data_IF_336704793585
#
_entry.id   IF_336704793585
#
_cell.length_a   1.000
_cell.length_b   1.000
_cell.length_c   1.000
_cell.angle_alpha   90.00
_cell.angle_beta   90.00
_cell.angle_gamma   90.00
#
_symmetry.space_group_name_H-M   'P 1'
#
loop_
_entity.id
_entity.type
_entity.pdbx_description
1 polymer ?
#
# COMPACT_ATOMS: atom_id res chain seq x y z
N UNK A 1 15.61 30.26 -6.32
CA UNK A 1 14.49 30.00 -5.44
C UNK A 1 13.74 28.49 -5.61
N UNK A 2 13.84 28.34 -4.52
CA UNK A 2 14.01 26.48 -4.14
C UNK A 2 12.09 26.54 -3.98
N UNK A 3 12.04 25.96 -4.98
CA UNK A 3 10.44 25.37 -4.97
C UNK A 3 10.26 24.29 -4.08
N UNK A 4 9.82 24.86 -2.70
CA UNK A 4 9.22 23.47 -2.37
C UNK A 4 8.02 22.80 -2.15
N UNK A 5 8.04 21.79 -3.45
CA UNK A 5 6.62 21.09 -4.03
C UNK A 5 6.09 20.41 -2.18
N UNK A 6 5.09 20.40 -2.31
CA UNK A 6 4.63 20.22 -1.39
C UNK A 6 4.41 18.54 -1.46
N UNK A 7 4.49 17.71 -0.73
CA UNK A 7 4.82 16.08 -1.11
C UNK A 7 3.77 15.53 -1.12
N UNK A 8 3.02 14.80 -1.65
CA UNK A 8 1.48 14.43 -1.92
C UNK A 8 1.51 13.18 -1.44
N UNK A 9 0.38 12.67 0.08
CA UNK A 9 0.26 12.00 0.52
C UNK A 9 -0.54 10.75 -0.70
N UNK A 10 -0.21 9.73 0.44
CA UNK A 10 -1.06 8.48 -0.50
C UNK A 10 -2.43 8.44 -0.33
N UNK A 11 -3.28 7.66 -1.29
CA UNK A 11 -4.62 7.38 -1.39
C UNK A 11 -5.29 7.12 -0.30
N UNK A 12 -6.70 7.33 0.12
CA UNK A 12 -7.77 6.66 0.64
C UNK A 12 -8.35 5.83 -0.27
N UNK A 13 -8.39 4.63 0.48
CA UNK A 13 -9.30 3.27 -0.04
C UNK A 13 -10.73 4.00 0.07
N UNK A 14 -11.32 4.66 0.99
CA UNK A 14 -12.73 4.80 1.65
C UNK A 14 -13.34 5.95 0.12
N UNK A 15 -12.20 6.66 0.30
CA UNK A 15 -12.58 8.13 -1.14
C UNK A 15 -12.54 7.26 -2.65
N UNK A 16 -11.51 6.24 -2.96
CA UNK A 16 -11.21 5.62 -3.91
C UNK A 16 -12.43 4.81 -4.59
N UNK A 17 -12.91 4.15 -3.18
CA UNK A 17 -14.00 3.17 -3.20
C UNK A 17 -15.25 3.75 -3.93
N UNK A 18 -15.92 4.73 -2.98
CA UNK A 18 -16.62 5.55 -3.42
C UNK A 18 -17.45 5.98 -4.66
N UNK A 19 -16.32 6.21 -5.76
CA UNK A 19 -16.52 6.31 -7.18
C UNK A 19 -17.21 5.02 -7.74
N UNK A 20 -17.34 3.81 -7.08
CA UNK A 20 -17.68 2.60 -7.42
C UNK A 20 -19.04 1.97 -6.89
N UNK A 21 -19.99 2.04 -7.42
CA UNK A 21 -21.55 1.09 -6.95
C UNK A 21 -20.65 0.06 -5.76
N UNK A 22 -21.59 -0.93 -5.86
CA UNK A 22 -21.54 -2.08 -4.75
C UNK A 22 -20.47 -2.88 -5.27
N UNK A 23 -19.34 -3.05 -3.94
CA UNK A 23 -18.28 -3.94 -4.24
C UNK A 23 -18.32 -5.44 -3.64
N UNK A 24 -18.37 -6.31 -4.40
CA UNK A 24 -18.07 -7.58 -3.76
C UNK A 24 -16.69 -7.99 -3.75
N UNK A 25 -16.30 -8.84 -2.69
CA UNK A 25 -15.38 -8.88 -1.60
C UNK A 25 -14.44 -10.16 -2.68
N UNK A 26 -13.42 -10.70 -3.18
CA UNK A 26 -12.36 -11.97 -2.91
C UNK A 26 -11.34 -12.15 -2.61
N UNK A 27 -11.22 -12.83 -1.65
CA UNK A 27 -9.66 -13.01 -1.16
C UNK A 27 -9.01 -14.24 -1.46
N UNK A 28 -7.54 -13.57 -2.36
CA UNK A 28 -6.72 -14.19 -3.29
C UNK A 28 -5.65 -14.88 -2.74
N UNK A 29 -5.79 -14.88 -1.21
CA UNK A 29 -4.47 -15.21 -0.33
C UNK A 29 -3.16 -14.97 -0.73
N UNK A 30 -1.89 -15.42 -0.07
CA UNK A 30 -1.08 -14.61 -0.13
C UNK A 30 0.19 -14.91 -1.73
N UNK A 31 -0.21 -13.44 -2.07
CA UNK A 31 0.54 -13.39 -3.65
C UNK A 31 1.63 -12.35 -3.41
N UNK A 32 2.27 -12.55 -4.32
CA UNK A 32 3.92 -11.48 -4.23
C UNK A 32 2.81 -10.44 -5.27
N UNK A 33 3.07 -9.32 -4.94
CA UNK A 33 2.58 -7.61 -5.54
C UNK A 33 3.49 -7.01 -5.45
N UNK A 34 3.44 -5.94 -6.79
CA UNK A 34 4.01 -4.95 -7.27
C UNK A 34 4.43 -4.18 -6.45
N UNK A 35 5.25 -3.57 -5.67
CA UNK A 35 5.31 -2.43 -4.52
C UNK A 35 5.00 -1.32 -5.19
N UNK A 36 5.09 -0.73 -6.55
CA UNK A 36 4.56 0.26 -7.08
C UNK A 36 3.03 0.40 -7.47
N UNK A 37 2.37 -1.09 -7.32
CA UNK A 37 1.08 -0.90 -6.93
C UNK A 37 0.18 -0.38 -5.78
N UNK A 38 1.33 -0.29 -4.74
CA UNK A 38 0.43 0.05 -3.82
C UNK A 38 1.01 1.63 -3.61
N UNK A 39 -0.60 2.22 -3.32
CA UNK A 39 -0.75 3.87 -3.81
C UNK A 39 -1.90 4.31 -2.34
N UNK A 40 -2.09 3.76 -1.84
CA UNK A 40 -2.72 3.99 -0.90
C UNK A 40 -3.14 3.18 0.41
N UNK A 41 -3.55 3.96 1.72
CA UNK A 41 -3.86 2.75 3.02
C UNK A 41 -5.00 3.38 3.08
N UNK A 42 -5.89 2.04 3.45
CA UNK A 42 -7.27 2.00 4.45
C UNK A 42 -7.81 3.07 5.38
N UNK A 43 -6.94 3.32 6.71
CA UNK A 43 -6.93 3.98 7.46
C UNK A 43 -5.94 5.12 7.89
N UNK A 44 -4.47 4.76 7.07
CA UNK A 44 -3.32 5.64 7.44
C UNK A 44 -3.13 6.61 6.36
N UNK A 45 -3.97 6.95 5.64
CA UNK A 45 -3.47 7.71 3.99
C UNK A 45 -2.89 9.10 4.71
N UNK A 46 -3.13 9.41 5.64
CA UNK A 46 -2.73 10.82 6.11
C UNK A 46 -1.28 11.05 6.75
N UNK A 47 -0.57 9.90 7.09
CA UNK A 47 0.57 9.53 8.05
C UNK A 47 1.54 10.14 6.57
N UNK A 48 0.95 9.41 5.77
CA UNK A 48 2.02 8.99 4.65
C UNK A 48 2.57 9.86 3.10
N UNK A 49 3.63 10.26 3.52
CA UNK A 49 3.54 10.29 1.50
C UNK A 49 3.53 9.64 0.37
N UNK A 50 3.45 9.74 -0.85
CA UNK A 50 3.48 9.48 -1.99
C UNK A 50 5.02 8.07 -2.24
N UNK A 51 5.47 8.45 -1.50
CA UNK A 51 6.94 6.94 -1.37
C UNK A 51 6.94 6.44 0.02
N UNK A 52 5.14 6.13 0.70
CA UNK A 52 5.04 5.92 1.91
C UNK A 52 5.82 6.18 2.89
N UNK A 53 6.66 7.27 2.97
CA UNK A 53 7.40 7.56 3.67
C UNK A 53 6.48 8.98 4.95
N UNK A 54 6.75 8.52 6.43
CA UNK A 54 6.23 9.16 7.29
C UNK A 54 6.56 11.00 6.99
N UNK A 55 4.87 11.77 7.34
CA UNK A 55 4.54 12.92 6.97
C UNK A 55 4.96 13.84 8.24
N UNK A 56 5.04 13.06 9.36
CA UNK A 56 4.50 14.06 10.65
C UNK A 56 5.19 13.41 11.95
N UNK A 57 6.44 12.85 11.16
CA UNK A 57 7.51 12.07 12.22
C UNK A 57 8.74 11.68 11.60
N UNK A 58 9.58 11.28 12.51
CA UNK A 58 10.62 10.62 11.64
C UNK A 58 10.42 9.32 11.86
N UNK A 59 11.34 8.35 11.33
CA UNK A 59 11.20 6.94 12.08
C UNK A 59 11.22 6.47 13.25
N UNK A 60 10.70 5.46 13.86
CA UNK A 60 10.70 5.12 15.21
C UNK A 60 11.77 3.91 14.93
N UNK A 61 11.70 3.40 16.51
CA UNK A 61 12.68 1.77 16.68
C UNK A 61 12.42 0.90 15.56
N UNK A 62 10.85 0.72 15.92
CA UNK A 62 10.40 -0.49 14.76
C UNK A 62 10.50 -0.24 13.51
N UNK A 63 10.60 1.44 13.01
CA UNK A 63 10.93 1.54 11.36
C UNK A 63 12.01 1.01 11.27
N UNK A 64 12.86 1.27 12.21
CA UNK A 64 14.37 0.77 11.65
C UNK A 64 14.86 -0.66 11.27
N UNK A 65 14.33 -1.23 13.02
CA UNK A 65 14.56 -2.81 12.65
C UNK A 65 13.71 -3.29 11.34
N UNK A 66 12.66 -2.64 11.42
CA UNK A 66 12.15 -3.88 10.39
C UNK A 66 12.85 -3.59 8.96
N UNK A 67 13.08 -2.51 8.80
CA UNK A 67 13.83 -1.85 7.43
C UNK A 67 15.40 -2.31 7.52
N UNK A 68 16.53 -3.22 8.36
CA UNK A 68 17.04 -3.74 8.79
C UNK A 68 16.91 -5.42 8.94
N UNK A 69 15.30 -5.54 8.99
CA UNK A 69 15.47 -7.14 9.19
C UNK A 69 15.28 -7.70 7.42
N UNK A 70 14.47 -6.52 6.80
CA UNK A 70 14.16 -6.64 5.12
C UNK A 70 15.51 -6.36 4.52
N UNK A 71 16.20 -5.85 4.74
CA UNK A 71 17.98 -5.43 4.15
C UNK A 71 18.69 -6.97 4.43
N UNK A 72 18.48 -7.68 5.47
CA UNK A 72 19.13 -8.67 5.92
C UNK A 72 18.91 -10.04 5.20
N UNK A 73 17.20 -10.04 4.17
CA UNK A 73 16.81 -11.08 3.76
C UNK A 73 15.68 -12.07 4.49
N UNK A 74 15.33 -11.43 6.01
CA UNK A 74 14.64 -11.76 6.66
C UNK A 74 13.01 -12.17 6.67
N UNK A 75 12.53 -12.78 6.11
CA UNK A 75 10.93 -13.46 5.76
C UNK A 75 10.34 -13.14 7.58
N UNK A 76 9.69 -11.90 6.78
CA UNK A 76 8.57 -11.22 7.32
C UNK A 76 7.41 -11.64 7.29
N UNK A 77 6.16 -11.47 8.21
CA UNK A 77 4.56 -11.83 7.69
C UNK A 77 4.32 -11.18 6.39
N UNK A 78 3.47 -11.98 5.66
CA UNK A 78 2.75 -10.84 4.87
C UNK A 78 2.07 -9.78 4.87
N UNK A 79 2.28 -9.02 4.18
CA UNK A 79 1.32 -7.24 4.70
C UNK A 79 -0.22 -7.61 4.55
N UNK A 80 -1.58 -6.76 4.77
CA UNK A 80 -2.46 -7.07 4.25
C UNK A 80 -3.16 -6.03 3.27
N UNK A 81 -3.34 -6.09 2.50
CA UNK A 81 -4.14 -5.53 1.26
C UNK A 81 -5.85 -5.82 0.72
N UNK A 82 -5.96 -4.36 0.30
CA UNK A 82 -7.28 -4.79 -1.01
C UNK A 82 -7.11 -4.28 -1.95
N UNK A 83 -7.22 -4.78 -2.50
CA UNK A 83 -6.97 -4.68 -4.57
C UNK A 83 -8.47 -3.92 -4.84
N UNK A 84 -8.06 -2.31 -5.35
CA UNK A 84 -9.01 -2.01 -6.26
C UNK A 84 -8.85 -1.52 -7.63
N UNK A 85 -9.04 -2.00 -9.00
CA UNK A 85 -8.82 -1.47 -9.78
C UNK A 85 -7.16 -1.26 -10.30
N UNK A 86 -6.62 -2.31 -10.07
CA UNK A 86 -5.03 -3.04 -10.14
C UNK A 86 -4.27 -1.91 -9.34
N UNK A 87 -4.56 -1.63 -8.20
CA UNK A 87 -3.80 -0.80 -7.06
C UNK A 87 -4.20 -0.98 -5.72
N UNK A 88 -3.08 -1.04 -5.02
CA UNK A 88 -2.92 -1.97 -3.42
C UNK A 88 -3.09 -0.73 -2.17
N UNK A 89 -3.81 -0.56 -1.60
CA UNK A 89 -4.34 0.06 -0.32
C UNK A 89 -3.91 -1.10 1.01
N UNK A 90 -3.10 -0.85 1.58
CA UNK A 90 -2.88 -0.93 2.98
C UNK A 90 -3.08 -1.19 3.35
N UNK A 91 -4.08 -2.33 4.19
CA UNK A 91 -5.02 -2.48 5.61
C UNK A 91 -3.96 -2.65 6.88
N UNK A 92 -2.75 -3.37 7.09
CA UNK A 92 -1.43 -4.06 7.99
C UNK A 92 -0.16 -3.41 7.12
N UNK A 93 0.68 -3.79 7.74
CA UNK A 93 1.75 -3.89 7.63
C UNK A 93 2.80 -2.38 6.93
N UNK A 94 2.40 -1.27 7.18
CA UNK A 94 2.57 -0.22 6.44
C UNK A 94 4.32 0.16 7.33
N UNK A 95 4.58 -0.42 8.50
CA UNK A 95 6.44 -0.15 8.06
C UNK A 95 6.67 -1.20 7.13
N UNK A 96 6.57 -2.33 7.13
CA UNK A 96 7.07 -3.18 5.95
C UNK A 96 7.12 -2.59 4.34
N UNK A 97 5.98 -1.82 4.36
CA UNK A 97 6.03 -1.43 2.71
C UNK A 97 6.82 0.09 2.61
N UNK A 98 6.71 0.74 3.66
CA UNK A 98 8.17 1.92 3.81
C UNK A 98 9.44 1.28 3.88
N UNK A 99 9.37 0.32 4.34
CA UNK A 99 10.85 -0.47 4.31
C UNK A 99 11.36 -0.84 3.02
N UNK A 100 10.30 -1.60 2.16
CA UNK A 100 10.58 -2.05 0.90
C UNK A 100 10.96 -1.13 0.12
N UNK A 101 10.11 0.21 0.12
CA UNK A 101 10.18 1.25 -0.62
C UNK A 101 11.38 1.82 -0.41
N UNK A 102 12.03 2.02 0.90
CA UNK A 102 13.52 2.51 0.65
C UNK A 102 14.55 1.89 -0.04
N UNK A 103 14.46 -0.13 0.53
CA UNK A 103 15.75 -0.14 0.30
C UNK A 103 15.44 -0.61 -1.46
N UNK A 104 14.68 -0.40 -2.42
CA UNK A 104 14.36 -0.71 -3.45
C UNK A 104 14.12 -1.87 -4.06
N UNK A 105 13.08 -2.73 -3.05
CA UNK A 105 12.09 -3.70 -3.05
C UNK A 105 11.86 -4.11 -4.61
N UNK A 106 11.37 -4.81 -5.43
CA UNK A 106 9.98 -4.86 -6.47
C UNK A 106 8.89 -5.60 -6.20
N UNK A 107 8.93 -6.49 -5.41
CA UNK A 107 7.96 -7.35 -4.30
C UNK A 107 7.62 -7.76 -3.44
N UNK A 108 6.47 -7.94 -2.80
CA UNK A 108 6.12 -7.78 -1.77
C UNK A 108 4.95 -8.77 -1.29
N UNK A 109 4.83 -10.13 -0.23
CA UNK A 109 4.11 -10.51 -0.33
C UNK A 109 3.09 -10.42 0.45
N UNK A 110 1.58 -10.45 -0.10
CA UNK A 110 0.67 -9.55 0.65
C UNK A 110 -0.62 -10.73 0.65
N UNK A 111 -1.19 -10.99 1.82
CA UNK A 111 -2.41 -11.01 1.58
C UNK A 111 -3.67 -10.67 1.11
N UNK A 112 -4.10 -10.64 -0.08
CA UNK A 112 -4.95 -10.06 -1.29
C UNK A 112 -6.44 -9.90 -0.93
N UNK A 113 -7.32 -8.84 -0.72
CA UNK A 113 -8.76 -9.02 -0.49
C UNK A 113 -9.21 -8.35 -1.62
N UNK A 114 -9.39 -9.04 -3.39
CA UNK A 114 -9.87 -7.75 -4.11
C UNK A 114 -11.76 -7.36 -4.46
N UNK A 115 -11.67 -5.61 -4.83
CA UNK A 115 -12.92 -5.53 -4.35
C UNK A 115 -13.27 -5.54 -5.72
N UNK A 116 -14.23 -6.24 -6.19
CA UNK A 116 -14.99 -6.16 -7.52
C UNK A 116 -16.20 -5.65 -7.67
N UNK A 117 -16.84 -4.67 -8.52
CA UNK A 117 -17.60 -3.71 -8.58
C UNK A 117 -18.73 -5.00 -9.14
N UNK A 118 -19.79 -4.42 -8.92
CA UNK A 118 -21.20 -6.02 -9.26
C UNK A 118 -21.58 -5.68 -10.18
N UNK A 119 -21.96 -3.93 -10.68
CA UNK A 119 -22.36 -3.66 -12.27
C UNK A 119 -21.17 -4.03 -13.15
N UNK A 120 -21.33 -4.26 -14.25
CA UNK A 120 -20.57 -4.97 -15.07
C UNK A 120 -19.78 -3.74 -16.20
N UNK A 121 -19.53 -2.87 -15.56
CA UNK A 121 -18.67 -1.68 -15.91
C UNK A 121 -16.94 -2.13 -16.55
N UNK A 122 -16.54 -2.95 -16.13
CA UNK A 122 -15.34 -3.73 -16.48
C UNK A 122 -15.49 -4.64 -17.76
N UNK A 123 -15.33 -4.13 -18.68
CA UNK A 123 -15.23 -4.90 -19.86
C UNK A 123 -13.34 -4.54 -20.02
N UNK A 124 -12.70 -5.59 -19.93
CA UNK A 124 -11.47 -5.83 -19.94
C UNK A 124 -11.28 -5.36 -21.60
N UNK A 125 -9.91 -4.65 -21.12
CA UNK A 125 -9.41 -4.03 -22.81
C UNK A 125 -7.86 -4.66 -22.73
#
# INVERSE_FOLDING_TARGET
>A
MLFFRKRKGVKSLEQERAKYGTLNHRNMGVTAIEIDKIVGSVDRYKDFDQNFEWLHRRPDARSRAIEQAMSRGEILPPIEVFELDNKYFVVDGHHRVRAAKRIGQEFLDANVTKLIPTSGKYETA
#
